data_IF_387065516790
#
_entry.id   IF_387065516790
#
_cell.length_a   1.000
_cell.length_b   1.000
_cell.length_c   1.000
_cell.angle_alpha   90.00
_cell.angle_beta   90.00
_cell.angle_gamma   90.00
#
_symmetry.space_group_name_H-M   'P 1'
#
loop_
_entity.id
_entity.type
_entity.pdbx_description
1 polymer ?
#
# COMPACT_ATOMS: atom_id res chain seq x y z
N UNK A 1 23.13 2.20 -8.14
CA UNK A 1 23.17 0.98 -7.01
C UNK A 1 22.23 1.65 -6.29
N UNK A 2 22.40 2.82 -5.11
CA UNK A 2 21.29 3.40 -3.91
C UNK A 2 19.96 3.81 -4.89
N UNK A 3 19.60 3.64 -5.77
CA UNK A 3 18.33 3.89 -6.13
C UNK A 3 17.36 2.63 -6.53
N UNK A 4 18.26 1.46 -7.23
CA UNK A 4 17.85 0.29 -7.39
C UNK A 4 17.36 -0.42 -6.09
N UNK A 5 18.27 -0.31 -5.26
CA UNK A 5 17.98 -0.69 -3.85
C UNK A 5 16.23 -0.02 -2.92
N UNK A 6 16.75 1.38 -3.12
CA UNK A 6 15.02 1.37 -3.13
C UNK A 6 13.85 1.07 -3.40
N UNK A 7 14.02 1.01 -4.77
CA UNK A 7 12.79 0.10 -5.63
C UNK A 7 12.96 -0.99 -5.52
N UNK A 8 13.63 -1.88 -5.27
CA UNK A 8 13.51 -2.95 -4.67
C UNK A 8 12.87 -3.16 -3.47
N UNK A 9 12.96 -2.46 -2.23
CA UNK A 9 12.73 -2.60 -0.84
C UNK A 9 10.71 -1.91 -0.76
N UNK A 10 10.67 -0.92 -1.55
CA UNK A 10 9.63 -0.47 -2.03
C UNK A 10 8.60 -1.59 -3.01
N UNK A 11 8.90 -2.40 -3.50
CA UNK A 11 8.45 -3.14 -4.56
C UNK A 11 8.32 -4.58 -3.30
N UNK A 12 8.87 -4.92 -2.46
CA UNK A 12 8.82 -5.70 -1.67
C UNK A 12 7.78 -5.37 -0.41
N UNK A 13 7.98 -4.40 -0.01
CA UNK A 13 6.84 -3.60 0.78
C UNK A 13 5.10 -3.90 0.21
N UNK A 14 5.66 -2.84 -0.72
CA UNK A 14 4.12 -2.56 -1.53
C UNK A 14 3.52 -4.18 -1.61
N UNK A 15 4.30 -5.11 -2.00
CA UNK A 15 4.09 -6.89 -2.45
C UNK A 15 3.51 -7.18 -1.17
N UNK A 16 4.31 -6.78 -0.08
CA UNK A 16 3.80 -7.30 1.59
C UNK A 16 2.12 -6.72 1.67
N UNK A 17 2.03 -5.67 1.52
CA UNK A 17 0.79 -4.80 1.35
C UNK A 17 -0.32 -5.15 0.95
N UNK A 18 -0.25 -5.53 -0.50
CA UNK A 18 -1.42 -6.07 -1.88
C UNK A 18 -1.35 -7.48 -0.89
N UNK A 19 -0.73 -8.40 -0.42
CA UNK A 19 -0.71 -9.66 0.18
C UNK A 19 -1.33 -9.43 1.72
N UNK A 20 -1.02 -8.61 2.08
CA UNK A 20 -2.15 -8.19 3.59
C UNK A 20 -3.92 -7.75 3.04
N UNK A 21 -3.81 -6.68 2.19
CA UNK A 21 -5.16 -6.26 1.69
C UNK A 21 -6.15 -7.34 0.68
N UNK A 22 -5.78 -8.22 0.11
CA UNK A 22 -6.20 -9.50 -0.32
C UNK A 22 -6.69 -10.09 0.89
N UNK A 23 -5.51 -10.86 1.95
CA UNK A 23 -5.94 -11.04 3.13
C UNK A 23 -7.17 -10.49 3.99
N UNK A 24 -7.27 -9.12 4.02
CA UNK A 24 -8.69 -8.27 4.32
C UNK A 24 -9.86 -8.64 3.59
N UNK A 25 -9.79 -8.66 2.13
CA UNK A 25 -11.07 -8.74 1.65
C UNK A 25 -11.27 -10.09 1.87
N UNK A 26 -10.47 -11.12 1.57
CA UNK A 26 -10.86 -12.30 1.97
C UNK A 26 -11.69 -12.80 3.45
N UNK A 27 -11.11 -12.01 4.65
CA UNK A 27 -11.51 -12.03 5.98
C UNK A 27 -13.22 -11.48 6.21
N UNK A 28 -12.73 -10.46 5.40
CA UNK A 28 -14.28 -9.49 5.45
C UNK A 28 -15.18 -10.03 4.75
N UNK A 29 -15.11 -11.00 3.29
CA UNK A 29 -15.89 -12.02 2.69
C UNK A 29 -16.36 -12.75 3.55
N UNK A 30 -15.30 -13.77 4.54
CA UNK A 30 -16.38 -14.32 5.43
C UNK A 30 -16.83 -14.35 6.39
N UNK A 31 -16.46 -12.67 6.83
CA UNK A 31 -17.22 -12.08 7.89
C UNK A 31 -18.73 -11.84 7.30
N UNK A 32 -18.99 -11.49 6.25
CA UNK A 32 -20.01 -10.95 5.79
C UNK A 32 -21.49 -12.37 4.98
N UNK A 33 -20.57 -13.14 5.15
CA UNK A 33 -20.95 -14.90 4.94
C UNK A 33 -20.90 -15.15 6.02
N UNK A 34 -21.20 -14.93 7.80
CA UNK A 34 -21.36 -15.33 9.08
C UNK A 34 -20.18 -16.63 9.26
N UNK A 35 -19.68 -16.84 8.23
CA UNK A 35 -18.64 -17.99 8.84
C UNK A 35 -17.58 -17.85 9.88
N UNK A 36 -17.01 -16.73 10.25
CA UNK A 36 -15.88 -16.63 11.63
C UNK A 36 -16.79 -15.94 12.69
N UNK A 37 -16.31 -15.95 13.89
CA UNK A 37 -16.03 -15.38 15.00
C UNK A 37 -15.65 -13.85 14.70
N UNK A 38 -16.74 -12.71 15.35
CA UNK A 38 -16.58 -11.34 14.97
C UNK A 38 -15.63 -10.69 15.30
N UNK A 39 -15.50 -11.26 17.04
CA UNK A 39 -14.67 -10.64 18.16
C UNK A 39 -12.90 -10.89 17.97
N UNK A 40 -12.66 -12.33 17.29
CA UNK A 40 -11.63 -12.67 17.30
C UNK A 40 -10.97 -11.91 15.76
N UNK A 41 -12.03 -11.81 14.92
CA UNK A 41 -11.09 -11.26 13.69
C UNK A 41 -11.13 -9.81 13.72
N UNK A 42 -11.94 -9.72 14.26
CA UNK A 42 -12.24 -7.85 14.47
C UNK A 42 -10.22 -7.49 14.82
N UNK A 43 -9.97 -7.79 16.37
CA UNK A 43 -8.83 -7.47 17.20
C UNK A 43 -7.64 -8.13 16.13
N UNK A 44 -7.89 -9.14 15.34
CA UNK A 44 -6.55 -9.20 14.11
C UNK A 44 -6.75 -8.50 13.23
N UNK A 45 -7.18 -8.67 12.68
CA UNK A 45 -7.79 -6.84 11.76
C UNK A 45 -7.15 -5.86 12.30
N UNK A 46 -7.31 -4.99 13.52
CA UNK A 46 -6.79 -4.02 13.67
C UNK A 46 -5.68 -4.14 14.10
N UNK A 47 -4.80 -5.06 14.57
CA UNK A 47 -3.39 -5.49 14.91
C UNK A 47 -2.70 -5.45 13.07
N UNK A 48 -3.49 -5.79 12.29
CA UNK A 48 -2.65 -5.94 11.13
C UNK A 48 -2.91 -4.76 9.82
N UNK A 49 -4.06 -4.05 10.49
CA UNK A 49 -4.56 -2.29 9.90
C UNK A 49 -2.93 -1.43 10.55
N UNK A 50 -2.79 -1.54 11.73
CA UNK A 50 -1.20 -0.47 12.35
C UNK A 50 -0.14 -0.79 11.79
N UNK A 51 -0.04 -2.45 11.42
CA UNK A 51 1.54 -2.92 10.82
C UNK A 51 1.04 -2.03 9.55
N UNK A 52 0.07 -2.28 8.39
CA UNK A 52 -0.20 -1.82 7.01
C UNK A 52 -0.08 -0.22 7.08
N UNK A 53 -0.44 0.55 8.01
CA UNK A 53 -0.19 1.66 8.41
C UNK A 53 1.23 2.54 8.12
N UNK A 54 1.97 1.55 9.61
CA UNK A 54 3.44 1.90 9.52
C UNK A 54 4.02 1.49 8.32
N UNK A 55 3.82 0.56 7.83
CA UNK A 55 4.38 -0.61 6.42
C UNK A 55 4.62 0.88 5.12
N UNK A 56 3.51 1.62 5.08
CA UNK A 56 3.24 2.13 4.24
C UNK A 56 3.71 3.76 4.33
N UNK A 57 3.60 4.20 5.15
CA UNK A 57 4.35 5.71 6.33
C UNK A 57 5.49 5.70 6.06
N UNK A 58 6.21 4.15 6.11
CA UNK A 58 7.94 4.57 5.99
C UNK A 58 8.41 4.82 4.77
N UNK A 59 7.45 4.43 3.89
CA UNK A 59 8.21 4.40 2.60
C UNK A 59 7.78 6.08 1.45
N UNK A 60 7.18 6.81 2.73
CA UNK A 60 6.56 8.27 2.50
C UNK A 60 8.08 9.08 2.59
N UNK A 61 8.54 9.12 3.56
CA UNK A 61 10.06 9.72 4.12
C UNK A 61 11.34 9.26 3.57
N UNK A 62 11.12 7.64 2.99
CA UNK A 62 12.01 7.49 2.43
C UNK A 62 12.48 7.99 0.69
N UNK A 63 11.18 8.59 -0.06
CA UNK A 63 10.90 8.86 -1.42
C UNK A 63 11.25 9.90 -0.89
N UNK A 64 11.28 10.55 -0.31
CA UNK A 64 11.21 12.32 0.26
C UNK A 64 12.52 12.34 0.42
N UNK A 65 13.96 11.82 0.74
CA UNK A 65 15.23 11.70 1.03
C UNK A 65 15.61 11.55 -0.48
N UNK A 66 15.51 10.47 -1.28
CA UNK A 66 15.79 10.67 -2.62
C UNK A 66 14.88 11.89 -3.63
N UNK A 67 14.43 12.26 -3.34
CA UNK A 67 13.31 13.89 -3.66
C UNK A 67 12.71 13.06 -5.34
N UNK A 68 12.28 12.13 -5.12
CA UNK A 68 11.62 11.57 -5.77
C UNK A 68 9.57 12.27 -5.25
N UNK A 69 9.53 13.70 -5.81
CA UNK A 69 8.78 14.38 -5.52
C UNK A 69 6.90 13.50 -6.03
N UNK A 70 6.94 13.17 -7.48
CA UNK A 70 5.88 12.87 -7.89
C UNK A 70 5.36 11.19 -7.61
N UNK A 71 6.06 10.46 -6.83
CA UNK A 71 5.81 9.53 -5.76
C UNK A 71 5.28 9.50 -4.82
N UNK A 72 6.12 11.00 -4.08
CA UNK A 72 5.51 11.08 -2.79
C UNK A 72 3.69 11.90 -2.78
N UNK A 73 3.78 12.41 -4.45
CA UNK A 73 2.49 12.93 -4.35
C UNK A 73 0.97 12.04 -4.74
N UNK A 74 1.55 10.74 -5.25
CA UNK A 74 0.72 9.76 -5.76
C UNK A 74 0.64 9.03 -3.92
N UNK A 75 1.35 8.61 -3.54
CA UNK A 75 1.14 7.99 -2.36
C UNK A 75 0.41 8.83 -1.03
N UNK A 76 0.81 10.20 -0.72
CA UNK A 76 0.29 11.28 0.07
C UNK A 76 -1.43 10.60 0.16
N UNK A 77 -1.69 10.84 -0.58
CA UNK A 77 -3.56 10.52 -0.47
C UNK A 77 -4.56 9.47 -0.03
N UNK A 78 -3.31 8.47 -0.49
CA UNK A 78 -3.26 7.26 -0.04
C UNK A 78 -3.13 6.79 1.45
N UNK A 79 -1.92 7.59 2.15
CA UNK A 79 -1.93 7.88 3.65
C UNK A 79 -2.38 7.94 3.81
N UNK A 80 -3.02 9.89 3.76
CA UNK A 80 -3.77 10.54 4.09
C UNK A 80 -4.82 9.99 4.78
N UNK A 81 -5.55 9.40 3.80
CA UNK A 81 -6.75 8.51 3.51
C UNK A 81 -6.85 7.89 4.90
N UNK A 82 -5.69 6.73 5.24
CA UNK A 82 -6.00 5.56 5.85
C UNK A 82 -5.46 6.49 7.45
N UNK A 83 -4.59 7.28 7.44
CA UNK A 83 -4.48 8.13 8.85
C UNK A 83 -5.38 8.23 9.65
N UNK A 84 -6.39 9.66 8.81
CA UNK A 84 -7.79 9.88 8.72
C UNK A 84 -8.74 9.42 9.31
N UNK A 85 -8.76 7.79 8.58
CA UNK A 85 -10.07 6.88 9.26
C UNK A 85 -9.20 6.21 10.63
N UNK A 86 -7.71 5.86 10.54
CA UNK A 86 -7.11 5.47 11.80
C UNK A 86 -7.33 6.61 13.11
N UNK A 87 -7.30 7.68 12.83
CA UNK A 87 -7.71 8.87 14.30
C UNK A 87 -8.48 9.58 14.03
N UNK A 88 -9.95 9.28 13.19
CA UNK A 88 -10.87 9.60 13.63
C UNK A 88 -12.16 8.70 14.06
N UNK A 89 -11.42 7.26 14.99
CA UNK A 89 -11.79 6.13 15.38
C UNK A 89 -11.82 6.74 17.19
N UNK A 90 -12.92 7.13 17.65
CA UNK A 90 -13.27 7.53 18.86
C UNK A 90 -12.54 6.51 20.07
N UNK A 91 -11.91 6.88 20.99
CA UNK A 91 -10.73 6.63 22.09
C UNK A 91 -11.86 5.06 23.20
N UNK A 92 -13.07 5.38 22.77
CA UNK A 92 -13.83 4.37 23.26
C UNK A 92 -13.92 2.50 22.25
N UNK A 93 -13.35 3.04 21.26
CA UNK A 93 -14.22 1.66 19.92
C UNK A 93 -12.30 0.93 20.45
N UNK A 94 -12.79 -0.40 20.04
CA UNK A 94 -11.50 -1.35 19.73
C UNK A 94 -10.75 -0.97 18.98
N UNK A 95 -10.85 -0.32 17.86
CA UNK A 95 -9.80 0.31 16.81
C UNK A 95 -10.96 0.72 15.62
N UNK A 96 -10.34 0.31 14.53
CA UNK A 96 -11.09 0.64 13.19
C UNK A 96 -11.93 0.04 12.72
N UNK A 97 -12.12 -1.44 13.25
CA UNK A 97 -12.90 -2.31 13.10
C UNK A 97 -13.37 -2.82 14.82
N UNK A 98 -14.74 -2.87 14.72
CA UNK A 98 -15.59 -2.59 16.02
C UNK A 98 -16.45 -3.74 15.49
N UNK A 99 -16.72 -5.15 15.99
CA UNK A 99 -18.00 -5.92 16.41
C UNK A 99 -18.96 -5.12 16.71
N UNK A 100 -19.51 -3.96 16.72
CA UNK A 100 -20.63 -3.62 17.04
C UNK A 100 -21.27 -3.05 15.53
N UNK A 101 -20.55 -2.31 15.49
CA UNK A 101 -20.50 -1.73 14.39
C UNK A 101 -20.44 -2.12 13.07
N UNK A 102 -19.43 -3.20 12.84
CA UNK A 102 -19.29 -4.27 11.50
C UNK A 102 -20.28 -5.01 10.78
N UNK A 103 -21.03 -5.12 12.33
CA UNK A 103 -23.11 -6.41 11.59
C UNK A 103 -24.16 -4.81 10.63
N UNK A 104 -23.84 -3.55 10.78
CA UNK A 104 -24.80 -3.12 9.81
C UNK A 104 -24.23 -3.11 8.65
N UNK A 105 -24.51 -3.95 7.82
CA UNK A 105 -24.46 -3.87 6.39
C UNK A 105 -23.98 -3.16 5.46
N UNK A 106 -24.24 -1.88 5.79
CA UNK A 106 -23.68 -0.62 4.77
C UNK A 106 -22.46 -0.24 5.61
N UNK A 107 -22.01 -0.40 6.43
CA UNK A 107 -20.32 -0.56 7.09
C UNK A 107 -19.71 -0.94 6.57
N UNK A 108 -19.84 -2.75 6.53
CA UNK A 108 -19.30 -3.79 5.94
C UNK A 108 -18.77 -3.67 4.92
N UNK A 109 -19.84 -3.88 3.88
CA UNK A 109 -19.94 -3.66 2.70
C UNK A 109 -18.88 -2.11 1.81
N UNK A 110 -19.19 -0.88 2.81
CA UNK A 110 -18.07 0.35 2.53
C UNK A 110 -16.69 0.03 3.17
N UNK A 111 -16.25 -0.77 4.26
CA UNK A 111 -15.14 -1.28 4.31
C UNK A 111 -14.20 -2.17 3.09
N UNK A 112 -15.13 -2.95 2.82
CA UNK A 112 -14.79 -3.88 1.59
C UNK A 112 -14.61 -3.08 0.84
N UNK A 113 -15.56 -1.97 0.00
CA UNK A 113 -15.17 -1.10 -0.67
C UNK A 113 -13.82 -0.59 -0.97
N UNK A 114 -13.93 0.02 0.27
CA UNK A 114 -12.70 0.76 0.31
C UNK A 114 -11.38 0.00 0.16
N UNK A 115 -10.88 -1.30 1.38
CA UNK A 115 -9.96 -2.03 0.89
C UNK A 115 -9.55 -2.16 -0.45
N UNK A 116 -10.88 -2.97 -1.72
CA UNK A 116 -10.80 -3.15 -2.97
C UNK A 116 -10.13 -1.88 -3.78
N UNK A 117 -10.88 -0.64 -3.39
CA UNK A 117 -9.70 0.47 -3.63
C UNK A 117 -8.75 0.56 -3.46
N UNK A 118 -8.09 0.41 -2.36
CA UNK A 118 -6.70 0.36 -2.19
C UNK A 118 -6.18 -0.41 -2.36
N UNK A 119 -6.33 -1.66 -3.02
CA UNK A 119 -5.94 -2.73 -3.43
C UNK A 119 -5.53 -2.15 -5.34
N UNK A 120 -6.37 -1.97 -5.56
CA UNK A 120 -6.80 -1.72 -6.99
C UNK A 120 -5.50 -0.35 -7.13
N UNK A 121 -5.61 0.51 -6.07
CA UNK A 121 -4.58 1.91 -5.77
C UNK A 121 -2.91 1.01 -6.05
N UNK A 122 -2.33 0.39 -4.90
CA UNK A 122 -1.04 -0.24 -4.32
C UNK A 122 -1.17 -1.21 -5.43
N UNK A 123 -1.70 -1.81 -6.83
CA UNK A 123 -1.59 -2.99 -7.34
C UNK A 123 -1.00 -1.82 -9.17
N UNK A 124 -1.59 -0.60 -8.96
CA UNK A 124 -0.90 -0.03 -10.05
C UNK A 124 0.48 0.72 -9.47
N UNK A 125 0.21 1.10 -8.26
CA UNK A 125 1.58 1.41 -7.63
C UNK A 125 2.81 0.65 -7.81
N UNK A 126 2.59 -0.55 -7.45
CA UNK A 126 3.63 -1.53 -7.78
C UNK A 126 3.82 -1.76 -9.02
N UNK A 127 3.30 -1.49 -10.41
CA UNK A 127 3.58 -1.63 -11.56
C UNK A 127 4.49 -0.56 -12.06
N UNK A 128 4.08 0.65 -11.37
CA UNK A 128 5.13 1.88 -11.12
C UNK A 128 6.37 2.02 -10.46
N UNK A 129 6.42 1.06 -9.12
CA UNK A 129 7.56 0.82 -8.88
C UNK A 129 8.63 -0.17 -9.61
N UNK A 130 7.65 -1.14 -10.63
CA UNK A 130 8.67 -1.93 -10.88
C UNK A 130 9.18 -0.91 -12.22
N UNK A 131 8.47 -0.58 -12.76
CA UNK A 131 9.02 0.34 -13.96
C UNK A 131 10.31 1.07 -13.91
N UNK A 132 10.07 1.98 -12.63
CA UNK A 132 11.19 2.88 -11.59
C UNK A 132 12.69 1.61 -11.74
N UNK A 133 12.31 0.63 -11.18
CA UNK A 133 13.42 -0.11 -11.08
C UNK A 133 14.07 -0.18 -11.82
N UNK A 134 13.32 -1.28 -13.11
CA UNK A 134 14.23 -2.01 -13.93
C UNK A 134 14.92 -0.44 -15.07
N UNK A 135 14.21 1.17 -15.02
CA UNK A 135 14.97 1.78 -15.44
C UNK A 135 16.57 2.35 -14.66
N UNK A 136 15.88 2.09 -13.64
CA UNK A 136 17.15 2.42 -12.53
C UNK A 136 18.19 1.61 -12.50
N UNK A 137 18.04 -0.21 -12.96
CA UNK A 137 18.82 -0.82 -13.30
C UNK A 137 19.37 -0.66 -14.79
N UNK A 138 18.49 -0.45 -15.77
CA UNK A 138 19.49 -0.20 -17.23
C UNK A 138 19.91 0.92 -17.38
N UNK A 139 19.87 1.93 -16.73
CA UNK A 139 20.79 3.08 -16.26
C UNK A 139 22.25 2.50 -15.67
N UNK A 140 22.38 1.67 -14.67
CA UNK A 140 23.76 1.49 -14.29
C UNK A 140 24.15 0.41 -15.27
N UNK A 141 23.52 -0.40 -16.04
CA UNK A 141 24.54 -1.19 -17.56
C UNK A 141 25.12 -0.40 -18.61
N UNK A 142 26.56 0.24 -18.60
CA UNK A 142 26.91 1.21 -19.59
C UNK A 142 26.82 1.08 -20.95
N UNK A 143 26.48 -0.26 -21.37
CA UNK A 143 26.34 -1.09 -22.76
C UNK A 143 25.40 -0.85 -23.65
N UNK A 144 24.32 0.09 -23.53
CA UNK A 144 23.77 1.11 -24.40
C UNK A 144 23.94 2.29 -23.93
N UNK A 145 25.18 3.17 -23.84
CA UNK A 145 25.34 4.36 -24.26
C UNK A 145 26.59 4.20 -25.81
N UNK A 146 26.66 3.11 -26.31
CA UNK A 146 27.12 3.60 -27.36
C UNK A 146 26.80 4.75 -28.00
N UNK A 147 27.44 6.20 -28.30
CA UNK A 147 27.08 7.33 -29.10
C UNK A 147 26.51 7.04 -30.63
N UNK A 148 25.87 6.10 -30.78
CA UNK A 148 24.56 6.66 -32.49
C UNK A 148 24.82 8.75 -32.34
N UNK A 149 25.27 8.96 -32.43
CA UNK A 149 25.52 10.08 -33.65
C UNK A 149 26.47 10.94 -32.62
N UNK A 150 28.05 10.88 -33.55
CA UNK A 150 28.02 12.27 -34.12
C UNK A 150 29.42 12.06 -35.24
N UNK A 151 29.48 12.81 -35.96
CA UNK A 151 29.39 12.87 -37.51
C UNK A 151 31.26 12.74 -38.12
N UNK A 152 31.66 12.74 -39.46
CA UNK A 152 32.18 13.27 -40.18
C UNK A 152 32.75 12.56 -41.37
N UNK A 153 32.17 13.22 -42.59
CA UNK A 153 32.45 13.82 -44.08
C UNK A 153 31.55 12.76 -44.60
#
# INVERSE_FOLDING_TARGET
MSEALLFSFSLIDTGAVIFLLVYFVITLSDLECDYLNEQQCCSKLNGWTLIKLLAHAILIPLFLLYQYWWLVLINVPGVAWMAYEYLSVPSGNTGVYDPTEIYKRGQLKKHMRDCLIFLVWYLISFFIYLYCLIISILKDNPLDSSPINEPEI
#
